data_IF_633650526892
#
_entry.id   IF_633650526892
#
_cell.length_a   1.000
_cell.length_b   1.000
_cell.length_c   1.000
_cell.angle_alpha   90.00
_cell.angle_beta   90.00
_cell.angle_gamma   90.00
#
_symmetry.space_group_name_H-M   'P 1'
#
loop_
_entity.id
_entity.type
_entity.pdbx_description
1 polymer ?
#
# COMPACT_ATOMS: atom_id res chain seq x y z
N UNK A 1 -57.40 -60.84 53.90
CA UNK A 1 -58.71 -60.01 54.00
C UNK A 1 -58.04 -58.54 53.21
N UNK A 2 -57.81 -58.45 51.98
CA UNK A 2 -59.51 -57.83 51.59
C UNK A 2 -59.49 -56.59 51.43
N UNK A 3 -59.19 -55.50 50.87
CA UNK A 3 -59.64 -54.21 50.61
C UNK A 3 -59.32 -54.06 49.32
N UNK A 4 -59.65 -54.00 48.08
CA UNK A 4 -60.57 -53.11 47.42
C UNK A 4 -60.35 -51.69 46.12
N UNK A 5 -60.04 -51.92 44.94
CA UNK A 5 -60.22 -51.31 43.99
C UNK A 5 -60.66 -49.55 44.79
N UNK A 6 -59.56 -48.96 43.58
CA UNK A 6 -60.30 -47.98 42.35
C UNK A 6 -58.86 -47.47 41.60
N UNK A 7 -58.67 -47.23 40.50
CA UNK A 7 -60.13 -46.66 39.40
C UNK A 7 -59.17 -44.73 39.35
N UNK A 8 -58.52 -44.74 38.50
CA UNK A 8 -58.60 -43.66 38.11
C UNK A 8 -57.47 -43.34 36.87
N UNK A 9 -58.06 -43.23 35.76
CA UNK A 9 -57.86 -43.17 34.33
C UNK A 9 -56.81 -41.53 34.47
N UNK A 10 -55.90 -41.24 34.22
CA UNK A 10 -55.44 -39.66 33.62
C UNK A 10 -54.29 -40.10 32.58
N UNK A 11 -55.32 -39.52 31.67
CA UNK A 11 -54.49 -39.37 29.75
C UNK A 11 -53.25 -38.51 30.16
N UNK A 12 -52.29 -39.39 29.49
CA UNK A 12 -51.45 -39.36 29.04
C UNK A 12 -51.06 -37.56 28.13
N UNK A 13 -51.15 -36.64 28.93
CA UNK A 13 -50.71 -35.20 27.88
C UNK A 13 -49.45 -35.28 27.40
N UNK A 14 -49.10 -35.66 26.14
CA UNK A 14 -47.50 -35.62 25.09
C UNK A 14 -47.42 -34.05 25.37
N UNK A 15 -46.82 -33.30 26.53
CA UNK A 15 -46.63 -32.33 25.96
C UNK A 15 -45.15 -32.05 25.08
N UNK A 16 -45.82 -32.09 23.37
CA UNK A 16 -45.10 -32.09 22.57
C UNK A 16 -43.64 -30.33 23.01
N UNK A 17 -42.89 -30.33 22.93
CA UNK A 17 -41.82 -29.41 22.86
C UNK A 17 -41.66 -28.94 21.54
N UNK A 18 -41.87 -27.92 21.04
CA UNK A 18 -41.76 -27.20 20.03
C UNK A 18 -40.26 -26.88 20.06
N UNK A 19 -39.21 -27.48 19.24
CA UNK A 19 -38.04 -26.61 19.19
C UNK A 19 -38.28 -26.24 18.39
N UNK A 20 -38.13 -25.00 18.53
CA UNK A 20 -37.95 -23.98 17.23
C UNK A 20 -36.71 -23.83 17.04
N UNK A 21 -35.99 -25.36 15.74
CA UNK A 21 -34.68 -25.23 15.03
C UNK A 21 -34.65 -23.57 14.58
N UNK A 22 -33.47 -22.45 15.39
CA UNK A 22 -33.15 -21.04 14.58
C UNK A 22 -32.52 -21.85 12.92
N UNK A 23 -33.74 -21.04 11.88
CA UNK A 23 -33.75 -21.26 10.84
C UNK A 23 -32.37 -20.34 10.38
N UNK A 24 -31.09 -21.25 10.25
CA UNK A 24 -29.95 -20.43 9.35
C UNK A 24 -30.30 -20.69 8.54
N UNK A 25 -30.74 -20.34 7.60
CA UNK A 25 -30.89 -20.66 6.04
C UNK A 25 -30.25 -19.09 5.73
N UNK A 26 -29.11 -18.46 5.78
CA UNK A 26 -28.60 -17.34 5.41
C UNK A 26 -27.92 -18.23 3.99
N UNK A 27 -29.11 -18.79 3.02
CA UNK A 27 -28.49 -18.89 1.93
C UNK A 27 -27.29 -18.02 1.42
N UNK A 28 -26.32 -18.32 0.94
CA UNK A 28 -25.30 -17.51 0.39
C UNK A 28 -26.59 -17.29 -0.87
N UNK A 29 -26.70 -15.75 -1.26
CA UNK A 29 -27.12 -15.82 -2.95
C UNK A 29 -26.22 -15.83 -3.44
N UNK A 30 -26.30 -16.87 -4.97
CA UNK A 30 -25.22 -16.51 -6.09
C UNK A 30 -25.39 -15.03 -6.41
N UNK A 31 -24.18 -14.60 -5.89
CA UNK A 31 -23.87 -13.24 -6.05
C UNK A 31 -23.72 -12.68 -7.67
N UNK A 32 -24.40 -12.24 -8.16
CA UNK A 32 -25.07 -12.15 -9.72
C UNK A 32 -23.86 -11.05 -10.40
N UNK A 33 -22.51 -11.14 -9.82
CA UNK A 33 -21.17 -10.08 -10.10
C UNK A 33 -20.90 -10.82 -11.60
N UNK A 34 -20.56 -10.13 -12.68
CA UNK A 34 -20.47 -10.02 -13.58
C UNK A 34 -18.61 -9.96 -13.78
N UNK A 35 -17.95 -10.81 -14.72
CA UNK A 35 -16.89 -10.59 -15.24
C UNK A 35 -15.46 -10.52 -13.63
N UNK A 36 -16.16 -11.45 -12.74
CA UNK A 36 -15.03 -12.08 -11.68
C UNK A 36 -14.01 -12.89 -11.73
N UNK A 37 -12.55 -12.56 -12.08
CA UNK A 37 -11.89 -13.43 -12.54
C UNK A 37 -10.26 -14.01 -11.83
N UNK A 38 -10.26 -12.82 -10.22
CA UNK A 38 -9.24 -13.76 -9.65
C UNK A 38 -9.84 -13.49 -8.19
N UNK A 39 -11.01 -13.29 -7.81
CA UNK A 39 -11.78 -13.46 -6.12
C UNK A 39 -12.88 -14.44 -6.81
N UNK A 40 -13.28 -14.98 -5.48
CA UNK A 40 -13.99 -16.42 -5.75
C UNK A 40 -15.33 -15.79 -6.05
N UNK A 41 -15.80 -16.64 -6.82
CA UNK A 41 -17.23 -16.59 -7.50
C UNK A 41 -18.55 -15.80 -6.31
N UNK A 42 -18.73 -16.52 -5.68
CA UNK A 42 -19.17 -16.64 -4.38
C UNK A 42 -19.17 -15.73 -3.21
N UNK A 43 -18.02 -14.83 -3.21
CA UNK A 43 -17.78 -13.78 -2.52
C UNK A 43 -19.11 -13.04 -1.74
N UNK A 44 -19.40 -12.27 -0.58
CA UNK A 44 -20.54 -11.83 -0.12
C UNK A 44 -19.96 -10.25 -0.90
N UNK A 45 -21.34 -9.72 -0.72
CA UNK A 45 -21.47 -8.16 -0.95
C UNK A 45 -20.27 -7.28 0.03
N UNK A 46 -20.52 -7.67 1.01
CA UNK A 46 -19.66 -7.03 2.26
C UNK A 46 -18.28 -7.20 1.97
N UNK A 47 -18.07 -8.72 1.86
CA UNK A 47 -16.36 -9.06 1.33
C UNK A 47 -15.71 -8.25 -0.18
N UNK A 48 -17.03 -8.31 -1.12
CA UNK A 48 -16.10 -7.57 -2.16
C UNK A 48 -15.95 -6.17 -1.58
N UNK A 49 -16.79 -5.41 -1.63
CA UNK A 49 -16.90 -3.95 -1.05
C UNK A 49 -15.40 -3.83 0.07
N UNK A 50 -15.42 -4.27 1.30
CA UNK A 50 -14.12 -4.38 1.62
C UNK A 50 -12.45 -4.42 1.20
N UNK A 51 -12.72 -5.95 -0.07
CA UNK A 51 -11.36 -6.06 -0.53
C UNK A 51 -11.40 -4.95 -1.84
N UNK A 52 -12.28 -4.28 -1.76
CA UNK A 52 -12.06 -3.14 -2.94
C UNK A 52 -11.48 -2.17 -2.28
N UNK A 53 -11.87 -1.91 -1.18
CA UNK A 53 -12.00 -0.32 -0.07
C UNK A 53 -10.48 -0.90 0.38
N UNK A 54 -10.06 -1.92 0.39
CA UNK A 54 -8.54 -2.25 1.02
C UNK A 54 -7.37 -2.14 0.10
N UNK A 55 -7.89 -2.36 -1.16
CA UNK A 55 -6.90 -2.36 -2.37
C UNK A 55 -6.67 -0.50 -2.65
N UNK A 56 -7.62 0.30 -3.22
CA UNK A 56 -8.00 1.72 -2.44
C UNK A 56 -7.34 2.21 -1.41
N UNK A 57 -6.82 1.87 -0.33
CA UNK A 57 -6.44 2.25 1.15
C UNK A 57 -4.70 1.89 0.95
N UNK A 58 -4.85 0.59 0.39
CA UNK A 58 -3.09 -0.08 -0.01
C UNK A 58 -2.08 0.62 -1.57
N UNK A 59 -3.19 1.52 -2.26
CA UNK A 59 -2.47 2.11 -2.93
C UNK A 59 -2.23 3.50 -3.19
N UNK A 60 -3.23 4.00 -1.99
CA UNK A 60 -2.91 5.23 -1.95
C UNK A 60 -4.18 6.14 -2.53
N UNK A 61 -5.45 5.50 -3.26
CA UNK A 61 -6.23 6.09 -3.75
C UNK A 61 -7.41 6.95 -3.03
N UNK A 62 -7.89 7.89 -3.15
CA UNK A 62 -9.41 8.62 -2.49
C UNK A 62 -10.06 7.85 -2.10
N UNK A 63 -11.11 7.67 -1.09
CA UNK A 63 -12.32 6.95 -1.28
C UNK A 63 -12.99 7.62 -1.55
N UNK A 64 -13.21 8.95 -0.93
CA UNK A 64 -14.36 9.95 -1.21
C UNK A 64 -14.92 9.84 -2.53
N UNK A 65 -16.08 10.31 -2.68
CA UNK A 65 -16.56 10.43 -3.78
C UNK A 65 -16.56 9.38 -4.74
N UNK A 66 -15.96 8.18 -4.84
CA UNK A 66 -15.53 6.95 -5.91
C UNK A 66 -14.63 7.41 -6.60
N UNK A 67 -14.05 8.39 -6.74
CA UNK A 67 -12.93 9.11 -7.38
C UNK A 67 -11.55 7.71 -7.54
N UNK A 68 -11.27 7.16 -6.44
CA UNK A 68 -10.40 6.07 -6.41
C UNK A 68 -10.68 4.76 -7.26
N UNK A 69 -11.87 4.56 -7.13
CA UNK A 69 -12.71 3.60 -8.16
C UNK A 69 -12.54 3.65 -9.69
N UNK A 70 -12.20 5.23 -10.16
CA UNK A 70 -12.50 5.10 -11.42
C UNK A 70 -10.82 5.07 -11.63
N UNK A 71 -9.57 4.72 -11.08
CA UNK A 71 -8.65 4.34 -11.38
C UNK A 71 -8.67 2.90 -12.08
N UNK A 72 -9.76 2.38 -11.63
CA UNK A 72 -9.65 0.97 -12.37
C UNK A 72 -10.73 0.54 -12.90
N UNK A 73 -11.91 1.03 -12.54
CA UNK A 73 -13.23 1.03 -13.08
C UNK A 73 -13.97 2.20 -13.87
N UNK A 74 -15.10 1.53 -15.08
CA UNK A 74 -15.54 2.67 -16.28
C UNK A 74 -16.42 3.09 -15.63
N UNK A 75 -16.46 4.50 -15.45
CA UNK A 75 -17.68 5.34 -14.94
C UNK A 75 -17.73 7.12 -14.87
N UNK A 76 -18.41 7.46 -14.63
CA UNK A 76 -17.95 8.85 -14.28
C UNK A 76 -18.38 9.62 -12.82
N UNK A 77 -18.11 10.58 -12.24
CA UNK A 77 -18.38 11.11 -10.87
C UNK A 77 -19.70 11.86 -11.47
N UNK A 78 -20.07 12.23 -12.65
CA UNK A 78 -21.28 12.80 -13.09
C UNK A 78 -22.73 12.01 -13.22
N UNK A 79 -22.58 10.68 -12.78
CA UNK A 79 -23.71 9.28 -12.75
C UNK A 79 -23.56 9.06 -11.64
N UNK A 80 -24.50 8.15 -11.14
CA UNK A 80 -24.78 7.74 -9.81
C UNK A 80 -24.03 6.01 -10.33
N UNK A 81 -23.35 5.38 -9.02
CA UNK A 81 -22.41 4.54 -9.15
C UNK A 81 -23.27 2.95 -9.57
N UNK A 82 -24.52 3.07 -9.84
CA UNK A 82 -25.43 1.96 -10.31
C UNK A 82 -25.37 2.36 -11.88
N UNK A 83 -24.92 3.15 -12.38
CA UNK A 83 -24.58 3.01 -14.32
C UNK A 83 -23.43 2.58 -14.49
N UNK A 84 -22.08 3.11 -13.34
CA UNK A 84 -21.11 2.40 -14.05
C UNK A 84 -20.45 1.00 -14.63
N UNK A 85 -20.13 0.83 -15.67
CA UNK A 85 -19.57 -0.45 -15.94
C UNK A 85 -18.70 -0.96 -15.31
N UNK A 86 -18.92 -2.14 -14.15
CA UNK A 86 -17.90 -2.79 -13.00
C UNK A 86 -17.24 -3.52 -13.45
N UNK A 87 -18.16 -4.44 -14.31
CA UNK A 87 -17.36 -5.78 -15.24
C UNK A 87 -16.49 -5.61 -16.17
N UNK A 88 -16.54 -3.64 -17.17
CA UNK A 88 -15.89 -3.65 -18.03
C UNK A 88 -14.40 -3.77 -17.88
N UNK A 89 -13.38 -4.31 -19.14
CA UNK A 89 -11.77 -4.63 -19.00
C UNK A 89 -11.06 -3.27 -20.09
N UNK A 90 -11.95 -2.39 -20.30
CA UNK A 90 -11.30 -1.21 -21.05
C UNK A 90 -10.56 -1.02 -20.79
N UNK A 91 -10.23 -0.42 -19.11
CA UNK A 91 -8.90 -0.42 -18.27
C UNK A 91 -7.88 -0.97 -17.95
N UNK A 92 -6.72 -0.56 -18.08
CA UNK A 92 -5.51 -1.27 -18.43
C UNK A 92 -5.31 -2.13 -16.96
N UNK A 93 -5.49 -0.83 -15.67
CA UNK A 93 -5.49 -0.83 -14.30
C UNK A 93 -5.92 -2.23 -13.55
N UNK A 94 -7.41 -2.40 -13.88
CA UNK A 94 -7.88 -3.60 -13.70
C UNK A 94 -7.20 -4.99 -14.04
N UNK A 95 -6.90 -4.98 -15.38
CA UNK A 95 -5.94 -6.18 -15.69
C UNK A 95 -5.02 -6.64 -14.89
N UNK A 96 -4.12 -5.30 -14.68
CA UNK A 96 -2.67 -4.82 -14.13
C UNK A 96 -3.30 -5.52 -12.04
N UNK A 97 -4.32 -5.06 -11.62
CA UNK A 97 -4.60 -5.57 -10.67
C UNK A 97 -5.03 -6.83 -10.42
N UNK A 98 -5.99 -7.16 -11.54
CA UNK A 98 -5.87 -8.91 -11.27
C UNK A 98 -4.98 -9.70 -11.42
N UNK A 99 -3.83 -9.67 -12.20
CA UNK A 99 -2.45 -9.98 -11.84
C UNK A 99 -2.08 -10.11 -10.65
N UNK A 100 -1.94 -8.86 -10.45
CA UNK A 100 -1.47 -8.53 -8.32
C UNK A 100 -1.79 -9.44 -7.65
N UNK A 101 -3.44 -9.30 -7.85
CA UNK A 101 -4.24 -10.22 -6.71
C UNK A 101 -3.84 -11.88 -7.08
N UNK A 102 -3.75 -12.14 -7.95
CA UNK A 102 -2.89 -13.70 -7.66
C UNK A 102 -1.27 -13.74 -7.34
N UNK A 103 -1.07 -12.66 -7.53
CA UNK A 103 0.41 -12.75 -7.20
C UNK A 103 0.76 -12.55 -6.00
N UNK A 104 -0.08 -12.08 -5.16
CA UNK A 104 -0.83 -11.68 -3.33
C UNK A 104 -0.48 -12.89 -3.29
N UNK A 105 -1.79 -13.88 -3.66
CA UNK A 105 -2.35 -15.34 -3.33
C UNK A 105 -1.31 -16.51 -3.59
N UNK A 106 -0.31 -16.37 -4.41
CA UNK A 106 0.95 -17.11 -4.93
C UNK A 106 2.00 -16.87 -3.65
N UNK A 107 1.92 -15.62 -3.50
CA UNK A 107 3.12 -15.82 -2.62
C UNK A 107 2.25 -16.31 -1.02
N UNK A 108 1.32 -15.88 -0.57
CA UNK A 108 0.76 -16.27 0.58
C UNK A 108 0.53 -17.82 0.83
N UNK A 109 -0.01 -18.61 -0.55
CA UNK A 109 -0.34 -19.67 -0.26
C UNK A 109 0.74 -20.69 -0.50
N UNK A 110 1.84 -20.52 -1.88
CA UNK A 110 3.12 -20.86 -1.97
C UNK A 110 4.50 -20.85 -1.19
N UNK A 111 4.68 -20.10 -1.02
CA UNK A 111 6.00 -19.16 -0.88
C UNK A 111 5.87 -19.14 0.87
N UNK A 112 5.02 -18.37 1.34
CA UNK A 112 4.85 -18.05 2.88
C UNK A 112 4.36 -19.38 4.05
N UNK A 113 3.47 -20.26 2.69
CA UNK A 113 3.13 -21.29 3.38
C UNK A 113 4.18 -22.58 4.30
N UNK A 114 5.65 -22.72 3.42
CA UNK A 114 6.59 -23.40 4.01
C UNK A 114 7.44 -22.83 4.90
N UNK A 115 7.09 -21.46 4.99
CA UNK A 115 8.24 -21.20 6.10
C UNK A 115 8.28 -21.63 7.98
N UNK A 116 9.11 -21.65 8.66
CA UNK A 116 8.77 -22.11 9.92
C UNK A 116 8.65 -20.41 10.61
N UNK A 117 7.82 -20.82 11.84
CA UNK A 117 7.38 -19.64 12.71
C UNK A 117 6.66 -18.89 12.19
N UNK A 118 5.43 -19.03 11.24
CA UNK A 118 4.80 -18.38 10.59
C UNK A 118 3.33 -17.96 11.73
N UNK A 119 2.96 -18.62 12.59
CA UNK A 119 2.29 -18.75 12.65
C UNK A 119 1.17 -18.28 13.79
N UNK A 120 1.74 -16.86 14.34
CA UNK A 120 1.11 -16.12 15.37
C UNK A 120 1.93 -14.47 15.47
N UNK A 121 0.77 -13.72 15.03
CA UNK A 121 0.24 -14.08 13.88
C UNK A 121 0.82 -14.56 12.68
N UNK A 122 -0.07 -15.11 12.38
CA UNK A 122 -0.09 -15.78 10.39
C UNK A 122 0.63 -14.52 9.77
N UNK A 123 1.83 -15.36 9.66
CA UNK A 123 2.31 -14.06 8.46
C UNK A 123 2.03 -14.29 7.13
N UNK A 124 1.12 -12.93 6.41
CA UNK A 124 0.69 -13.02 5.04
C UNK A 124 1.15 -11.50 4.82
N UNK A 125 1.35 -11.53 3.45
CA UNK A 125 1.58 -9.87 2.72
C UNK A 125 0.02 -9.93 1.72
N UNK A 126 -0.24 -8.62 2.14
CA UNK A 126 -1.37 -7.98 1.46
C UNK A 126 -0.62 -6.68 0.22
N UNK A 127 -1.82 -6.27 -0.45
CA UNK A 127 -1.00 -5.01 -1.42
C UNK A 127 -0.26 -3.89 -0.08
N UNK A 128 -1.03 -3.30 0.75
CA UNK A 128 0.13 -2.58 1.53
C UNK A 128 0.93 -3.14 2.17
N UNK A 129 1.80 -3.97 1.82
CA UNK A 129 2.75 -4.69 2.82
C UNK A 129 4.15 -3.75 1.84
N UNK A 130 3.49 -3.91 0.16
CA UNK A 130 4.48 -3.20 -1.00
C UNK A 130 4.18 -1.71 -1.10
N UNK A 131 3.01 -1.77 -1.30
CA UNK A 131 2.38 -0.30 -1.91
C UNK A 131 2.59 0.72 -0.73
N UNK A 132 2.08 0.68 0.56
CA UNK A 132 2.62 0.95 1.59
C UNK A 132 1.58 2.74 1.52
N UNK A 133 0.52 2.68 0.97
CA UNK A 133 -0.22 4.12 0.72
C UNK A 133 -0.20 4.80 -0.63
N UNK A 134 0.58 3.87 -1.44
CA UNK A 134 1.37 4.68 -2.47
C UNK A 134 1.54 3.60 -4.11
N UNK A 135 0.98 4.37 -5.33
CA UNK A 135 0.71 3.38 -6.50
C UNK A 135 1.93 2.89 -6.69
N UNK A 136 3.55 3.32 -6.32
CA UNK A 136 4.36 2.92 -6.98
C UNK A 136 5.26 2.38 -5.54
N UNK A 137 5.12 0.68 -5.68
CA UNK A 137 5.89 0.27 -4.79
C UNK A 137 7.23 0.15 -4.27
N UNK A 138 8.00 0.92 -5.58
CA UNK A 138 9.80 1.03 -4.97
C UNK A 138 10.19 1.97 -3.83
N UNK A 139 11.04 1.37 -3.55
CA UNK A 139 11.87 2.54 -2.13
C UNK A 139 12.36 3.93 -3.19
N UNK A 140 12.39 4.83 -2.48
CA UNK A 140 12.32 6.33 -2.68
C UNK A 140 13.67 6.25 -3.71
N UNK A 141 14.93 5.73 -3.29
CA UNK A 141 15.91 5.44 -4.06
C UNK A 141 15.75 5.30 -5.53
N UNK A 142 15.17 4.16 -5.61
CA UNK A 142 14.79 3.90 -7.52
C UNK A 142 13.80 5.06 -8.01
N UNK A 143 13.07 5.35 -7.20
CA UNK A 143 11.99 6.41 -7.79
C UNK A 143 13.45 7.32 -8.25
N UNK A 144 14.11 8.10 -7.27
CA UNK A 144 14.83 9.46 -7.17
C UNK A 144 15.76 9.42 -8.38
N UNK A 145 16.49 7.99 -8.19
CA UNK A 145 17.37 7.29 -9.50
C UNK A 145 16.63 7.15 -10.98
N UNK A 146 15.51 6.88 -10.87
CA UNK A 146 14.17 6.81 -12.13
C UNK A 146 14.50 7.90 -12.71
N UNK A 147 14.58 9.36 -12.21
CA UNK A 147 14.27 10.49 -11.98
C UNK A 147 15.42 11.34 -12.84
N UNK A 148 16.65 11.24 -12.10
CA UNK A 148 17.73 11.34 -12.53
C UNK A 148 18.32 11.01 -13.56
N UNK A 149 18.13 9.53 -14.19
CA UNK A 149 18.18 9.31 -15.26
C UNK A 149 17.93 10.32 -16.37
N UNK A 150 16.03 9.91 -16.17
CA UNK A 150 15.64 10.34 -17.66
C UNK A 150 15.56 11.97 -17.47
N UNK A 151 15.54 13.05 -16.59
CA UNK A 151 15.68 14.19 -16.56
C UNK A 151 16.45 14.79 -15.80
N UNK A 152 17.64 14.40 -15.27
CA UNK A 152 18.74 14.91 -14.02
C UNK A 152 18.76 15.75 -13.27
N UNK A 153 19.86 15.97 -12.57
CA UNK A 153 19.28 16.23 -11.31
C UNK A 153 18.28 17.16 -10.99
N UNK A 154 17.80 17.94 -11.74
CA UNK A 154 16.63 18.88 -11.58
C UNK A 154 15.37 18.63 -11.60
N UNK A 155 15.39 16.95 -12.18
CA UNK A 155 14.01 16.01 -12.30
C UNK A 155 14.26 15.76 -10.54
N UNK A 156 14.97 15.37 -10.15
CA UNK A 156 14.98 14.77 -8.51
C UNK A 156 14.81 16.05 -7.68
N UNK A 157 15.25 17.28 -7.70
CA UNK A 157 14.96 18.31 -7.53
C UNK A 157 13.47 18.76 -7.07
N UNK A 158 12.47 18.60 -8.38
CA UNK A 158 11.55 18.97 -8.30
C UNK A 158 10.90 17.37 -7.72
N UNK A 159 10.72 16.74 -7.99
CA UNK A 159 10.28 15.51 -7.34
C UNK A 159 10.28 14.97 -5.74
N UNK A 160 11.98 15.47 -5.27
CA UNK A 160 11.65 15.03 -3.89
C UNK A 160 10.45 15.56 -2.94
N UNK A 161 10.84 17.58 -3.30
CA UNK A 161 9.81 18.06 -2.42
C UNK A 161 8.54 17.52 -2.54
N UNK A 162 7.95 17.43 -3.67
CA UNK A 162 6.69 16.66 -3.66
C UNK A 162 6.31 15.55 -2.90
N UNK A 163 7.02 14.53 -3.29
CA UNK A 163 7.49 12.92 -2.55
C UNK A 163 7.22 13.76 -1.11
N UNK A 164 8.12 14.29 -0.47
CA UNK A 164 8.15 14.95 1.27
C UNK A 164 7.08 15.92 1.77
N UNK A 165 6.52 16.10 0.99
CA UNK A 165 5.46 16.81 1.18
C UNK A 165 4.01 16.19 1.56
N UNK A 166 4.09 15.21 0.63
CA UNK A 166 2.76 14.24 0.21
C UNK A 166 3.05 13.19 1.24
N UNK A 167 3.97 12.47 1.88
CA UNK A 167 4.07 11.10 2.37
C UNK A 167 5.24 11.13 3.82
N UNK A 168 5.74 12.49 4.46
CA UNK A 168 6.35 12.78 5.63
C UNK A 168 5.64 12.27 6.58
N UNK A 169 6.40 11.35 7.31
CA UNK A 169 5.99 11.20 8.54
C UNK A 169 4.83 10.06 7.96
N UNK A 170 4.54 9.48 6.86
CA UNK A 170 3.20 8.71 6.72
C UNK A 170 3.75 7.14 6.95
N UNK A 171 5.41 7.03 6.90
CA UNK A 171 5.88 5.69 6.92
C UNK A 171 5.57 5.65 5.28
N UNK A 172 5.92 5.98 4.64
CA UNK A 172 5.50 5.66 3.05
C UNK A 172 6.74 5.20 2.62
N UNK A 173 8.02 6.30 2.55
CA UNK A 173 9.31 6.64 2.16
C UNK A 173 10.22 7.08 3.00
N UNK A 174 11.77 6.64 3.30
CA UNK A 174 12.24 7.22 3.83
C UNK A 174 13.02 8.39 3.51
N UNK A 175 11.99 9.31 4.11
CA UNK A 175 12.23 11.00 3.76
C UNK A 175 12.99 11.59 4.74
N UNK A 176 14.19 11.18 5.26
CA UNK A 176 15.64 11.31 6.02
C UNK A 176 16.60 12.26 5.37
N UNK A 177 17.06 12.92 5.91
CA UNK A 177 18.60 13.60 5.63
C UNK A 177 19.24 12.61 5.26
N UNK A 178 19.69 11.68 5.18
CA UNK A 178 20.33 10.41 4.90
C UNK A 178 20.08 9.87 3.29
N UNK A 179 19.00 9.91 2.74
CA UNK A 179 18.55 9.68 1.89
C UNK A 179 19.16 10.64 0.64
N UNK A 180 18.83 11.92 0.66
CA UNK A 180 18.94 12.46 -0.53
C UNK A 180 21.04 12.92 -0.09
N UNK A 181 21.76 12.55 1.17
CA UNK A 181 22.54 12.69 1.39
C UNK A 181 23.53 11.77 0.60
N UNK A 182 23.22 10.37 0.85
CA UNK A 182 23.62 9.58 0.16
C UNK A 182 24.27 9.42 -1.64
N UNK A 183 22.90 9.93 -1.93
CA UNK A 183 22.69 9.86 -3.17
C UNK A 183 23.82 11.28 -3.65
N UNK A 184 23.57 12.28 -2.87
CA UNK A 184 24.80 13.23 -3.50
C UNK A 184 26.66 13.49 -3.13
N UNK A 185 26.32 12.03 -2.54
CA UNK A 185 27.92 11.45 -2.16
C UNK A 185 28.10 10.41 -3.44
N UNK A 186 27.27 9.49 -3.42
CA UNK A 186 27.35 8.99 -4.71
C UNK A 186 27.61 9.70 -5.93
N UNK A 187 27.12 10.96 -6.41
CA UNK A 187 27.24 11.93 -7.52
C UNK A 187 28.68 12.89 -7.39
N UNK A 188 28.82 12.98 -6.11
CA UNK A 188 30.19 13.66 -6.20
C UNK A 188 31.45 12.70 -6.52
N UNK A 189 31.63 10.96 -5.91
CA UNK A 189 32.27 10.34 -6.23
C UNK A 189 32.41 9.91 -7.80
N UNK A 190 31.36 10.49 -8.62
CA UNK A 190 31.52 10.19 -9.87
C UNK A 190 32.22 11.61 -10.59
N UNK A 191 32.28 12.72 -9.56
CA UNK A 191 33.20 13.98 -10.25
C UNK A 191 31.81 14.92 -10.65
N UNK A 192 30.53 14.39 -10.65
CA UNK A 192 29.17 15.15 -10.54
C UNK A 192 29.02 16.63 -9.53
N UNK A 193 30.20 16.83 -9.48
CA UNK A 193 30.12 17.91 -8.24
C UNK A 193 28.91 18.90 -8.21
N UNK A 194 28.54 19.70 -9.30
CA UNK A 194 27.34 20.65 -9.39
C UNK A 194 26.23 19.62 -8.82
N UNK A 195 25.99 18.89 -9.63
CA UNK A 195 24.62 17.87 -9.22
C UNK A 195 24.45 17.60 -7.82
N UNK A 196 25.70 17.23 -7.17
CA UNK A 196 25.64 16.43 -5.74
C UNK A 196 25.10 17.66 -4.69
N UNK A 197 25.91 19.38 -5.29
CA UNK A 197 25.78 20.16 -3.60
C UNK A 197 24.06 20.88 -4.63
N UNK A 198 23.74 20.76 -6.09
CA UNK A 198 22.22 20.52 -5.69
C UNK A 198 21.20 20.19 -5.12
N UNK A 199 21.71 18.60 -5.03
CA UNK A 199 20.85 17.99 -4.23
C UNK A 199 21.11 18.36 -2.54
N UNK A 200 22.13 18.48 -2.60
CA UNK A 200 22.43 19.09 -0.33
C UNK A 200 21.44 19.98 -0.44
N UNK A 201 21.74 20.71 -1.60
CA UNK A 201 20.43 22.21 -1.06
C UNK A 201 19.07 22.10 -1.17
N UNK A 202 18.57 20.79 -1.57
CA UNK A 202 17.72 20.46 -1.74
C UNK A 202 17.05 19.85 -0.32
N UNK A 203 17.97 19.07 -0.26
CA UNK A 203 18.32 18.12 1.61
C UNK A 203 18.19 19.17 2.43
N UNK A 204 19.00 20.55 2.50
CA UNK A 204 19.11 21.19 3.59
C UNK A 204 17.30 21.74 3.39
N UNK A 205 17.46 22.43 2.30
CA UNK A 205 15.36 23.25 2.25
C UNK A 205 14.56 22.40 3.06
N UNK A 206 14.53 20.79 2.33
CA UNK A 206 13.35 19.83 2.84
C UNK A 206 13.47 19.76 4.37
N UNK A 207 14.97 20.01 4.62
CA UNK A 207 15.27 19.88 6.74
C UNK A 207 15.46 20.80 7.14
N UNK A 208 14.60 21.83 7.16
CA UNK A 208 15.32 23.18 7.41
C UNK A 208 15.33 23.33 8.74
N UNK A 209 17.23 23.50 9.35
CA UNK A 209 17.26 23.42 10.93
C UNK A 209 18.48 21.99 11.19
N UNK A 210 18.09 21.20 10.28
CA UNK A 210 18.86 20.06 10.51
C UNK A 210 20.38 20.22 10.24
N UNK A 211 21.46 20.49 11.21
CA UNK A 211 22.40 20.45 11.13
C UNK A 211 23.27 19.12 10.01
N UNK A 212 22.85 18.10 10.27
CA UNK A 212 22.84 16.80 9.30
C UNK A 212 23.26 17.45 7.79
N UNK A 213 22.24 17.78 7.60
CA UNK A 213 22.04 18.51 6.09
C UNK A 213 23.24 19.58 6.07
N UNK A 214 23.28 20.61 6.49
CA UNK A 214 24.82 21.50 6.27
C UNK A 214 25.90 20.74 5.85
N UNK A 215 25.89 19.72 7.11
CA UNK A 215 27.40 18.83 6.92
C UNK A 215 27.57 18.54 5.81
N UNK A 216 26.94 18.19 4.92
CA UNK A 216 27.50 17.11 3.55
C UNK A 216 27.21 18.46 2.78
N UNK A 217 26.82 19.80 2.47
CA UNK A 217 27.07 20.77 1.48
C UNK A 217 28.62 21.27 1.73
N UNK A 218 28.60 21.40 3.44
CA UNK A 218 30.22 21.82 3.28
C UNK A 218 30.83 20.55 3.01
N UNK A 219 31.08 19.38 3.24
CA UNK A 219 32.27 18.43 3.32
C UNK A 219 31.98 18.16 1.52
N UNK A 220 31.09 18.25 0.93
CA UNK A 220 30.85 18.09 -0.98
C UNK A 220 31.33 19.62 -1.36
N UNK A 221 31.48 20.51 -0.75
CA UNK A 221 32.31 21.68 -1.71
C UNK A 221 34.28 21.45 -0.67
N UNK A 222 34.23 20.89 0.31
CA UNK A 222 35.59 20.49 0.84
C UNK A 222 36.59 19.49 -0.30
N UNK A 223 35.82 18.71 -0.25
CA UNK A 223 36.13 17.62 -1.15
C UNK A 223 36.14 18.19 -2.71
N UNK A 224 35.23 19.03 -3.31
CA UNK A 224 35.37 19.72 -4.75
C UNK A 224 36.59 20.71 -4.81
N UNK A 225 37.24 21.23 -3.81
CA UNK A 225 37.79 21.62 -3.68
C UNK A 225 39.76 21.61 -3.52
N UNK A 226 39.76 20.11 -2.53
CA UNK A 226 40.74 19.56 -2.81
C UNK A 226 41.04 18.75 -3.94
N UNK A 227 39.53 18.09 -4.94
CA UNK A 227 39.74 17.38 -5.83
C UNK A 227 40.49 18.45 -6.90
N UNK A 228 39.76 19.77 -7.10
CA UNK A 228 40.23 20.60 -8.12
C UNK A 228 41.80 21.49 -7.82
N UNK A 229 41.91 21.64 -6.61
CA UNK A 229 43.23 22.35 -6.35
C UNK A 229 44.20 21.65 -5.49
N UNK A 230 44.17 20.88 -4.44
CA UNK A 230 44.88 20.22 -3.29
C UNK A 230 44.32 20.57 -2.08
N UNK A 231 45.05 20.15 -1.20
CA UNK A 231 44.88 20.57 0.28
C UNK A 231 44.82 21.95 0.85
N UNK A 232 45.48 22.66 0.27
CA UNK A 232 45.59 24.34 0.07
C UNK A 232 44.61 25.46 -0.14
N UNK A 233 43.72 24.89 -1.23
CA UNK A 233 42.44 25.26 -1.89
C UNK A 233 41.26 25.15 -0.30
N UNK A 234 41.21 23.50 -0.31
CA UNK A 234 40.33 23.29 0.71
C UNK A 234 40.34 23.85 2.30
N UNK A 235 41.24 24.48 2.91
CA UNK A 235 41.68 25.23 4.21
C UNK A 235 40.81 26.68 3.83
N UNK A 236 40.67 27.32 2.61
CA UNK A 236 40.33 28.43 2.18
C UNK A 236 38.69 28.79 2.24
N UNK A 237 37.80 27.28 2.10
CA UNK A 237 36.53 27.06 2.21
C UNK A 237 35.75 27.32 3.70
N UNK A 238 36.91 27.47 4.64
CA UNK A 238 36.52 28.14 5.98
C UNK A 238 37.16 29.59 6.34
#
# INVERSE_FOLDING_TARGET
MSVSKAGAWWVTLALGGLLAAPSATAGQEANGYENLQALPADISRDDLGDTMLSFLRALGLPRRAGEGCLHCHVGSLDVPRSQWEWSSDEKPNKAIARRMIRMVQDINEEHLAGLAHRDWPELQVGCVTCHAGRLDPRPIEDVLGSALERGGVDSVAVLYPVLHERYYGAGVYDLRVGTLASMASELAEEGRYEDALRLSDVNETAHAGDPSARRITLALTVQRALDASGPEAAVQVF
#
